data_IF_820643037029
#
_entry.id   IF_820643037029
#
_cell.length_a   1.000
_cell.length_b   1.000
_cell.length_c   1.000
_cell.angle_alpha   90.00
_cell.angle_beta   90.00
_cell.angle_gamma   90.00
#
_symmetry.space_group_name_H-M   'P 1'
#
loop_
_entity.id
_entity.type
_entity.pdbx_description
1 polymer ?
#
# COMPACT_ATOMS: atom_id res chain seq x y z
N UNK A 1 11.95 -48.38 -11.36
CA UNK A 1 10.67 -47.65 -11.67
C UNK A 1 10.29 -47.17 -10.36
N UNK A 2 11.12 -46.57 -9.29
CA UNK A 2 10.60 -45.91 -8.30
C UNK A 2 11.12 -44.26 -7.56
N UNK A 3 12.30 -44.01 -8.36
CA UNK A 3 12.81 -42.99 -8.14
C UNK A 3 12.31 -41.84 -8.90
N UNK A 4 11.81 -41.42 -10.15
CA UNK A 4 10.84 -40.60 -10.47
C UNK A 4 9.51 -40.83 -9.93
N UNK A 5 9.38 -41.19 -9.25
CA UNK A 5 7.70 -40.71 -8.36
C UNK A 5 8.36 -39.36 -7.36
N UNK A 6 9.55 -39.83 -6.85
CA UNK A 6 9.75 -38.87 -5.70
C UNK A 6 10.05 -37.42 -6.41
N UNK A 7 11.09 -37.73 -7.22
CA UNK A 7 10.94 -36.70 -7.82
C UNK A 7 9.64 -35.59 -8.51
N UNK A 8 8.73 -36.14 -8.68
CA UNK A 8 8.06 -35.59 -9.41
C UNK A 8 6.96 -35.24 -8.18
N UNK A 9 7.13 -35.70 -7.12
CA UNK A 9 6.50 -35.22 -5.87
C UNK A 9 7.16 -33.94 -5.23
N UNK A 10 8.18 -33.47 -5.26
CA UNK A 10 8.85 -32.98 -5.23
C UNK A 10 9.28 -31.15 -6.37
N UNK A 11 8.72 -31.68 -7.54
CA UNK A 11 8.20 -30.72 -8.31
C UNK A 11 7.04 -30.27 -8.26
N UNK A 12 5.99 -31.02 -7.79
CA UNK A 12 4.68 -30.35 -7.49
C UNK A 12 4.77 -29.48 -6.53
N UNK A 13 5.30 -29.37 -4.90
CA UNK A 13 5.89 -28.97 -4.10
C UNK A 13 6.22 -27.38 -4.46
N UNK A 14 6.82 -27.38 -5.55
CA UNK A 14 7.37 -25.86 -6.20
C UNK A 14 6.43 -25.01 -6.74
N UNK A 15 5.04 -25.26 -7.17
CA UNK A 15 4.38 -24.63 -8.13
C UNK A 15 2.65 -24.16 -6.64
N UNK A 16 3.10 -24.39 -5.44
CA UNK A 16 2.11 -24.20 -4.66
C UNK A 16 2.59 -23.03 -4.28
N UNK A 17 2.90 -21.87 -5.01
CA UNK A 17 2.59 -20.74 -4.69
C UNK A 17 1.60 -20.15 -5.07
N UNK A 18 1.07 -20.08 -3.82
CA UNK A 18 -0.48 -19.25 -3.19
C UNK A 18 -0.64 -17.63 -3.58
N UNK A 19 -0.72 -17.61 -5.03
CA UNK A 19 -0.67 -15.98 -5.14
C UNK A 19 -1.70 -15.26 -4.06
N UNK A 20 -1.11 -14.49 -3.07
CA UNK A 20 -1.55 -13.45 -2.44
C UNK A 20 -2.40 -12.22 -3.01
N UNK A 21 -3.41 -12.95 -2.93
CA UNK A 21 -4.51 -11.16 -3.65
C UNK A 21 -4.13 -10.31 -3.12
N UNK A 22 -3.08 -9.26 -3.99
CA UNK A 22 -2.89 -8.10 -3.82
C UNK A 22 -3.78 -7.33 -2.52
N UNK A 23 -3.57 -7.24 -1.60
CA UNK A 23 -3.98 -6.61 -0.09
C UNK A 23 -3.25 -5.21 -0.23
N UNK A 24 -3.58 -4.13 -0.75
CA UNK A 24 -2.68 -2.83 -0.28
C UNK A 24 -3.53 -2.58 1.48
N UNK A 25 -2.25 -2.44 2.02
CA UNK A 25 -2.40 -2.33 3.66
C UNK A 25 -3.25 -0.96 3.89
N UNK A 26 -4.18 -1.09 4.70
CA UNK A 26 -5.19 -0.05 5.04
C UNK A 26 -4.70 1.01 5.41
N UNK A 27 -3.09 0.65 6.49
CA UNK A 27 -2.87 1.54 7.45
C UNK A 27 -1.83 2.52 6.70
N UNK A 28 -1.63 3.76 7.01
CA UNK A 28 -1.03 4.56 6.33
C UNK A 28 -0.33 5.42 7.54
N UNK A 29 0.94 5.22 7.65
CA UNK A 29 1.51 6.38 8.38
C UNK A 29 1.95 7.66 8.36
N UNK A 30 2.31 8.85 8.91
CA UNK A 30 2.92 9.58 8.90
C UNK A 30 4.63 9.43 8.69
N UNK A 31 5.03 9.75 8.04
CA UNK A 31 6.21 9.81 7.77
C UNK A 31 7.40 11.57 7.61
N UNK A 32 6.56 12.30 6.49
CA UNK A 32 7.16 13.75 6.54
C UNK A 32 6.40 14.88 5.62
N UNK A 33 6.65 16.21 6.36
CA UNK A 33 6.31 16.93 5.36
C UNK A 33 4.63 17.41 5.97
N UNK A 34 3.97 17.31 5.23
CA UNK A 34 2.46 17.85 5.69
C UNK A 34 1.75 16.92 6.32
N UNK A 35 1.51 17.40 7.71
CA UNK A 35 0.70 16.13 8.17
C UNK A 35 -0.52 16.51 9.01
N UNK A 36 -1.55 15.76 9.06
CA UNK A 36 -2.83 16.07 8.90
C UNK A 36 -3.38 14.98 10.28
N UNK A 37 -2.87 13.84 10.75
CA UNK A 37 -2.84 12.55 11.96
C UNK A 37 -2.03 12.05 11.68
N UNK A 38 -1.82 10.76 12.42
CA UNK A 38 -1.00 9.99 12.90
C UNK A 38 -1.26 8.52 11.63
N UNK A 39 -2.34 8.41 11.11
CA UNK A 39 -3.00 7.11 10.63
C UNK A 39 -4.23 7.54 9.69
N UNK A 40 -4.08 6.89 8.63
CA UNK A 40 -4.73 6.80 7.41
C UNK A 40 -5.32 5.53 7.02
N UNK A 41 -6.57 5.05 7.09
CA UNK A 41 -7.19 3.96 6.63
C UNK A 41 -7.99 3.70 5.44
N UNK A 42 -7.60 2.76 4.49
CA UNK A 42 -9.00 2.81 3.29
C UNK A 42 -9.75 1.35 4.05
N UNK A 43 -11.02 1.51 3.82
CA UNK A 43 -11.35 0.00 4.01
C UNK A 43 -12.10 -0.65 2.69
N UNK A 44 -11.63 -0.04 1.74
CA UNK A 44 -11.96 -1.35 0.63
C UNK A 44 -10.24 -1.35 -0.12
N UNK A 45 -10.35 -2.52 -0.73
CA UNK A 45 -8.92 -3.36 -0.85
C UNK A 45 -8.83 -3.24 -2.61
N UNK A 46 -7.93 -2.99 -3.37
CA UNK A 46 -8.06 -2.56 -4.88
C UNK A 46 -8.21 -1.24 -5.40
N UNK A 47 -8.18 -0.20 -4.23
CA UNK A 47 -8.60 1.02 -4.54
C UNK A 47 -7.48 1.39 -5.79
N UNK A 48 -7.51 1.79 -7.15
CA UNK A 48 -6.89 2.87 -7.65
C UNK A 48 -6.90 4.26 -7.67
N UNK A 49 -6.40 5.00 -6.44
CA UNK A 49 -7.14 6.37 -6.23
C UNK A 49 -6.10 7.04 -6.42
N UNK A 50 -6.31 7.85 -7.71
CA UNK A 50 -4.93 9.06 -8.24
C UNK A 50 -6.03 10.08 -8.48
N UNK A 51 -5.46 11.73 -7.84
CA UNK A 51 -6.16 13.38 -7.68
C UNK A 51 -7.65 12.68 -7.59
N UNK A 52 -7.96 11.88 -5.85
CA UNK A 52 -9.18 11.91 -5.28
C UNK A 52 -9.06 12.72 -4.10
N UNK A 53 -9.93 13.47 -3.57
CA UNK A 53 -9.93 14.54 -2.52
C UNK A 53 -10.48 13.90 -1.11
N UNK A 54 -9.30 13.80 -0.32
CA UNK A 54 -9.56 13.70 1.47
C UNK A 54 -10.61 14.79 2.01
N UNK A 55 -11.68 14.01 2.62
CA UNK A 55 -12.32 15.09 3.10
C UNK A 55 -12.46 14.97 4.90
N UNK A 56 -12.59 15.35 5.43
CA UNK A 56 -12.40 16.06 7.03
C UNK A 56 -13.58 16.42 7.62
N UNK A 57 -14.81 15.93 8.31
CA UNK A 57 -16.02 16.79 8.13
C UNK A 57 -16.76 17.28 7.45
N UNK A 58 -16.55 17.15 5.47
CA UNK A 58 -17.39 17.06 4.68
C UNK A 58 -16.20 18.50 4.73
N UNK A 59 -15.15 18.61 5.13
CA UNK A 59 -14.49 19.68 4.73
C UNK A 59 -13.26 18.93 3.47
N UNK A 60 -12.65 19.75 2.28
CA UNK A 60 -12.19 18.88 1.71
C UNK A 60 -10.71 19.71 2.13
N UNK A 61 -9.22 18.44 2.53
CA UNK A 61 -8.39 18.46 3.10
C UNK A 61 -7.46 18.57 2.49
N UNK A 62 -7.05 17.48 1.81
CA UNK A 62 -6.00 16.79 1.25
C UNK A 62 -6.41 16.20 -0.44
N UNK A 63 -5.09 16.10 -1.00
CA UNK A 63 -5.27 15.73 -2.41
C UNK A 63 -4.64 13.88 -2.44
N UNK A 64 -5.19 13.01 -2.86
CA UNK A 64 -4.21 12.30 -3.01
C UNK A 64 -3.28 12.26 -4.25
N UNK A 65 -1.94 12.68 -4.43
CA UNK A 65 -1.09 12.98 -5.49
C UNK A 65 -0.72 11.44 -6.18
N UNK A 66 -0.25 10.67 -5.50
CA UNK A 66 0.42 9.36 -5.57
C UNK A 66 0.34 8.57 -4.04
N UNK A 67 -0.02 6.95 -5.54
CA UNK A 67 -0.04 6.04 -4.55
C UNK A 67 1.32 4.97 -5.80
N UNK A 68 2.64 4.95 -4.47
CA UNK A 68 3.62 3.82 -4.94
C UNK A 68 3.69 2.58 -4.37
N UNK A 69 3.31 1.43 -4.68
CA UNK A 69 3.46 0.17 -4.10
C UNK A 69 4.62 -0.67 -4.35
N UNK A 70 5.16 -1.00 -3.48
CA UNK A 70 6.21 -1.67 -4.00
C UNK A 70 6.23 -2.95 -3.48
N UNK A 71 6.98 -4.29 -4.25
CA UNK A 71 6.20 -5.63 -3.60
C UNK A 71 7.88 -6.26 -3.44
N UNK A 72 8.75 -6.10 -3.40
CA UNK A 72 9.88 -6.08 -2.84
C UNK A 72 10.09 -6.18 -1.39
N UNK A 73 10.36 -7.31 -0.69
CA UNK A 73 11.09 -7.46 0.74
C UNK A 73 12.08 -5.98 1.59
N UNK A 74 11.61 -5.69 2.52
CA UNK A 74 12.34 -4.51 3.06
C UNK A 74 12.01 -2.94 2.69
N UNK A 75 11.29 -2.92 1.27
CA UNK A 75 10.45 -1.96 1.12
C UNK A 75 9.60 -1.70 1.33
N UNK A 76 8.98 -0.15 1.27
CA UNK A 76 7.79 0.63 2.15
C UNK A 76 6.95 0.94 1.12
N UNK A 77 5.48 0.95 0.70
CA UNK A 77 4.70 1.74 0.27
C UNK A 77 4.49 3.27 0.72
N UNK A 78 4.45 3.83 -0.34
CA UNK A 78 4.43 5.21 0.00
C UNK A 78 3.45 5.74 -0.40
N UNK A 79 2.49 7.19 0.09
CA UNK A 79 1.43 7.66 -0.04
C UNK A 79 1.67 9.06 -0.06
N UNK A 80 1.70 10.18 -1.41
CA UNK A 80 1.83 11.58 -1.00
C UNK A 80 0.29 12.26 -1.60
N UNK A 81 0.61 12.99 -0.43
CA UNK A 81 -0.70 13.92 -0.02
C UNK A 81 -0.42 15.51 -0.48
N UNK A 82 -1.25 16.19 -0.55
CA UNK A 82 -1.37 17.54 -1.62
C UNK A 82 -2.20 18.31 -0.53
N UNK A 83 -1.63 19.35 0.54
CA UNK A 83 -2.97 20.19 1.36
C UNK A 83 -3.86 21.15 0.25
N UNK A 84 -4.94 20.97 0.25
CA UNK A 84 -5.49 22.16 -0.29
C UNK A 84 -5.51 23.62 -0.24
N UNK A 85 -5.63 24.07 1.14
CA UNK A 85 -4.80 25.47 1.38
C UNK A 85 -3.55 25.71 0.86
N UNK A 86 -2.72 24.90 1.44
CA UNK A 86 -1.35 25.43 1.16
C UNK A 86 -0.52 24.77 -0.10
N UNK A 87 -0.95 24.24 -0.25
CA UNK A 87 -0.65 23.37 -1.63
C UNK A 87 0.99 22.33 -1.00
N UNK A 88 1.31 22.51 0.24
CA UNK A 88 2.18 21.54 0.91
C UNK A 88 2.04 20.11 0.76
N UNK A 89 3.35 19.38 0.68
CA UNK A 89 3.30 18.09 0.32
C UNK A 89 3.37 17.19 1.52
N UNK A 90 3.00 16.24 1.91
CA UNK A 90 2.43 14.60 2.89
C UNK A 90 3.03 13.87 2.47
N UNK A 91 4.15 13.21 2.97
CA UNK A 91 4.25 11.54 2.86
C UNK A 91 3.96 10.93 3.68
N UNK A 92 3.51 9.80 3.73
CA UNK A 92 2.84 8.50 4.55
C UNK A 92 3.73 7.50 4.05
N UNK A 93 4.21 6.27 5.05
CA UNK A 93 4.36 4.92 4.21
C UNK A 93 3.35 3.89 5.35
N UNK A 94 3.39 2.61 5.16
CA UNK A 94 2.83 1.47 5.54
C UNK A 94 3.53 1.24 6.91
N UNK A 95 5.04 1.58 7.22
CA UNK A 95 5.92 1.56 8.30
C UNK A 95 5.93 2.61 9.12
N UNK A 96 5.88 3.66 8.87
CA UNK A 96 5.86 4.89 9.45
C UNK A 96 7.51 5.19 9.08
N UNK A 97 7.69 6.64 10.71
CA UNK A 97 8.99 6.33 10.77
C UNK A 97 9.65 5.52 11.54
#
# INVERSE_FOLDING_TARGET
MKSYKLFIILFALLFSCESKKDKIKSDWKYYSGFDFGDFLSFKHQNLKIQNDTIYKDSTPLAIIVELKTNYLPGTENKLTLKDIKSGALGMYTDKGK
#
